data_IF_291496642699
#
_entry.id   IF_291496642699
#
_cell.length_a   1.000
_cell.length_b   1.000
_cell.length_c   1.000
_cell.angle_alpha   90.00
_cell.angle_beta   90.00
_cell.angle_gamma   90.00
#
_symmetry.space_group_name_H-M   'P 1'
#
loop_
_entity.id
_entity.type
_entity.pdbx_description
1 polymer ?
#
# COMPACT_ATOMS: atom_id res chain seq x y z
N UNK A 1 -28.79 5.25 -27.50
CA UNK A 1 -28.56 4.37 -27.51
C UNK A 1 -28.92 4.24 -25.51
N UNK A 2 -30.07 3.85 -25.48
CA UNK A 2 -30.37 3.59 -23.57
C UNK A 2 -29.87 2.75 -23.44
N UNK A 3 -28.96 3.36 -22.33
CA UNK A 3 -28.22 3.10 -21.31
C UNK A 3 -28.46 2.07 -20.11
N UNK A 4 -28.59 0.73 -20.53
CA UNK A 4 -29.74 -0.15 -19.07
C UNK A 4 -29.13 0.53 -18.02
N UNK A 5 -29.96 1.23 -16.70
CA UNK A 5 -29.51 1.81 -15.92
C UNK A 5 -28.93 0.79 -14.90
N UNK A 6 -29.36 -0.67 -14.70
CA UNK A 6 -28.72 -1.17 -14.16
C UNK A 6 -27.32 -1.33 -14.57
N UNK A 7 -26.48 -1.53 -15.78
CA UNK A 7 -25.37 -1.93 -16.20
C UNK A 7 -24.29 0.00 -15.89
N UNK A 8 -24.99 0.19 -15.36
CA UNK A 8 -24.04 1.55 -14.20
C UNK A 8 -23.93 1.32 -12.95
N UNK A 9 -24.94 0.43 -12.48
CA UNK A 9 -24.68 0.23 -10.97
C UNK A 9 -23.13 -0.85 -10.66
N UNK A 10 -22.82 -0.27 -9.72
CA UNK A 10 -21.83 -1.40 -8.89
C UNK A 10 -22.07 -1.41 -7.62
N UNK A 11 -21.95 -3.31 -7.86
CA UNK A 11 -22.23 -4.21 -6.38
C UNK A 11 -21.03 -4.83 -5.79
N UNK A 12 -20.71 -4.37 -4.48
CA UNK A 12 -19.77 -4.84 -3.80
C UNK A 12 -19.73 -6.84 -3.79
N UNK A 13 -18.47 -7.29 -3.77
CA UNK A 13 -18.91 -8.49 -3.49
C UNK A 13 -18.82 -8.72 -1.80
N UNK A 14 -18.69 -8.05 -1.01
CA UNK A 14 -18.75 -8.19 0.66
C UNK A 14 -19.60 -7.59 1.12
N UNK A 15 -20.77 -7.00 0.21
CA UNK A 15 -22.02 -6.15 1.08
C UNK A 15 -22.84 -6.21 -0.03
N UNK A 16 -24.12 -5.88 0.27
CA UNK A 16 -25.79 -6.18 -0.58
C UNK A 16 -26.00 -4.74 -1.07
N UNK A 17 -24.89 -3.33 -0.69
CA UNK A 17 -25.19 -2.37 -0.59
C UNK A 17 -24.89 -1.82 -2.29
N UNK A 18 -25.94 -1.30 -3.08
CA UNK A 18 -25.26 -0.66 -4.85
C UNK A 18 -25.28 1.11 -4.38
N UNK A 19 -24.32 1.26 -5.76
CA UNK A 19 -24.07 2.38 -6.22
C UNK A 19 -23.61 3.06 -7.39
N UNK A 20 -23.63 3.95 -8.33
CA UNK A 20 -23.41 4.12 -9.16
C UNK A 20 -22.01 3.53 -9.29
N UNK A 21 -21.94 3.24 -10.86
CA UNK A 21 -20.40 2.80 -11.07
C UNK A 21 -19.26 3.66 -11.01
N UNK A 22 -19.49 5.38 -11.72
CA UNK A 22 -18.92 6.67 -11.45
C UNK A 22 -18.82 6.85 -10.19
N UNK A 23 -19.89 7.17 -9.26
CA UNK A 23 -20.03 7.23 -7.97
C UNK A 23 -18.84 6.54 -7.06
N UNK A 24 -18.80 5.20 -7.38
CA UNK A 24 -17.93 4.17 -6.48
C UNK A 24 -16.45 4.19 -7.45
N UNK A 25 -16.38 4.60 -8.39
CA UNK A 25 -15.15 5.07 -9.00
C UNK A 25 -14.14 6.60 -8.41
N UNK A 26 -14.97 7.33 -8.35
CA UNK A 26 -14.83 9.02 -7.93
C UNK A 26 -14.35 8.58 -6.63
N UNK A 27 -14.91 8.08 -5.71
CA UNK A 27 -15.13 7.85 -4.20
C UNK A 27 -13.81 6.98 -3.92
N UNK A 28 -13.17 5.88 -4.66
CA UNK A 28 -12.51 5.11 -4.59
C UNK A 28 -10.73 6.29 -4.93
N UNK A 29 -11.16 6.78 -5.69
CA UNK A 29 -10.14 7.72 -6.25
C UNK A 29 -9.32 8.74 -5.01
N UNK A 30 -10.53 9.43 -4.44
CA UNK A 30 -10.27 10.17 -3.76
C UNK A 30 -9.85 9.68 -1.92
N UNK A 31 -10.38 8.56 -1.86
CA UNK A 31 -9.59 7.71 -0.69
C UNK A 31 -8.51 7.22 -1.26
N UNK A 32 -8.08 6.98 -2.18
CA UNK A 32 -6.73 6.36 -2.57
C UNK A 32 -5.48 7.51 -2.86
N UNK A 33 -6.29 9.29 -3.36
CA UNK A 33 -5.61 10.18 -2.93
C UNK A 33 -5.19 10.46 -1.58
N UNK A 34 -6.16 10.41 -0.60
CA UNK A 34 -5.99 10.18 0.81
C UNK A 34 -4.97 9.37 1.53
N UNK A 35 -4.35 8.44 0.73
CA UNK A 35 -3.44 7.26 1.20
C UNK A 35 -4.24 6.54 1.89
N UNK A 36 -5.64 5.98 2.10
CA UNK A 36 -6.31 5.06 2.73
C UNK A 36 -6.16 3.73 1.96
N UNK A 37 -5.09 2.57 2.25
CA UNK A 37 -5.53 1.63 1.68
C UNK A 37 -6.82 0.45 1.79
N UNK A 38 -7.53 0.60 2.71
CA UNK A 38 -8.84 -0.54 2.76
C UNK A 38 -9.39 0.89 2.82
N UNK A 39 -10.49 0.60 1.54
CA UNK A 39 -11.23 1.56 0.98
C UNK A 39 -12.33 0.74 1.46
N UNK A 40 -13.40 1.33 2.25
CA UNK A 40 -14.92 0.42 3.47
C UNK A 40 -16.05 0.84 1.75
N UNK A 41 -16.93 0.34 2.18
CA UNK A 41 -18.02 0.51 1.38
C UNK A 41 -18.57 1.94 1.57
N UNK A 42 -18.73 2.65 0.76
CA UNK A 42 -19.52 4.01 0.76
C UNK A 42 -20.50 4.40 1.80
N UNK A 43 -21.09 3.28 2.12
CA UNK A 43 -22.06 3.09 3.42
C UNK A 43 -21.68 3.22 4.56
N UNK A 44 -22.02 4.34 5.15
CA UNK A 44 -21.76 4.73 6.90
C UNK A 44 -21.86 3.81 7.67
N UNK A 45 -22.79 2.94 7.50
CA UNK A 45 -23.01 1.90 8.74
C UNK A 45 -22.46 0.76 8.26
N UNK A 46 -21.53 0.83 7.30
CA UNK A 46 -21.39 -0.78 6.40
C UNK A 46 -19.49 -0.73 6.82
N UNK A 47 -18.91 -1.62 7.41
CA UNK A 47 -17.40 -1.83 7.15
C UNK A 47 -16.94 -2.56 6.34
N UNK A 48 -17.70 -2.82 5.16
CA UNK A 48 -17.29 -4.22 4.28
C UNK A 48 -16.47 -3.75 3.27
N UNK A 49 -14.97 -4.59 3.03
CA UNK A 49 -14.23 -3.45 2.15
C UNK A 49 -14.16 -3.84 0.91
N UNK A 50 -14.23 -2.91 0.15
CA UNK A 50 -14.13 -2.92 -1.20
C UNK A 50 -12.76 -3.37 -1.86
N UNK A 51 -13.14 -4.76 -3.05
CA UNK A 51 -12.11 -5.28 -3.09
C UNK A 51 -11.29 -4.48 -4.51
N UNK A 52 -10.09 -4.45 -4.18
CA UNK A 52 -9.51 -3.91 -6.14
C UNK A 52 -10.17 -4.53 -7.35
N UNK A 53 -9.23 -5.77 -7.05
CA UNK A 53 -10.14 -6.49 -8.39
C UNK A 53 -11.29 -6.22 -9.11
N UNK A 54 -12.68 -6.17 -7.85
CA UNK A 54 -13.91 -5.99 -8.19
C UNK A 54 -14.37 -4.52 -8.95
N UNK A 55 -13.37 -3.28 -8.51
CA UNK A 55 -13.21 -2.35 -8.80
C UNK A 55 -12.25 -1.98 -10.01
N UNK A 56 -11.61 -3.09 -10.52
CA UNK A 56 -10.77 -2.40 -11.81
C UNK A 56 -11.31 -1.98 -12.89
N UNK A 57 -12.42 -2.71 -13.18
CA UNK A 57 -13.27 -1.57 -14.78
C UNK A 57 -13.89 -0.48 -14.03
N UNK A 58 -13.86 0.13 -13.44
CA UNK A 58 -14.72 1.07 -13.04
C UNK A 58 -13.90 2.37 -12.46
N UNK A 59 -12.67 1.83 -11.59
CA UNK A 59 -11.24 3.25 -11.63
C UNK A 59 -10.28 3.20 -12.80
N UNK A 60 -9.69 4.34 -12.65
CA UNK A 60 -9.01 4.36 -14.13
C UNK A 60 -7.68 3.80 -13.37
N UNK A 61 -6.59 3.31 -14.60
CA UNK A 61 -5.58 2.71 -14.52
C UNK A 61 -4.58 2.92 -13.33
N UNK A 62 -4.00 4.19 -13.43
CA UNK A 62 -3.67 5.00 -12.32
C UNK A 62 -3.73 5.01 -11.32
N UNK A 63 -5.32 5.27 -10.87
CA UNK A 63 -5.57 5.13 -9.32
C UNK A 63 -5.69 3.51 -9.02
N UNK A 64 -5.76 2.48 -10.05
CA UNK A 64 -5.64 0.90 -9.63
C UNK A 64 -4.40 0.63 -9.24
N UNK A 65 -2.91 1.31 -10.00
CA UNK A 65 -1.56 0.84 -9.64
C UNK A 65 -1.51 1.25 -8.29
N UNK A 66 -1.30 2.77 -8.25
CA UNK A 66 -1.37 3.37 -7.10
C UNK A 66 -2.48 2.60 -5.75
N UNK A 67 -3.66 2.18 -6.03
CA UNK A 67 -4.12 1.30 -4.70
C UNK A 67 -3.41 0.12 -4.29
N UNK A 68 -2.71 -0.34 -5.51
CA UNK A 68 -2.02 -2.16 -5.10
C UNK A 68 -0.51 -1.59 -4.48
N UNK A 69 0.01 -0.71 -4.99
CA UNK A 69 1.16 0.08 -4.10
C UNK A 69 0.75 0.87 -2.97
N UNK A 70 -0.28 1.15 -2.40
CA UNK A 70 -0.67 1.49 -1.40
C UNK A 70 -1.02 0.54 -0.20
N UNK A 71 -1.73 -0.51 -1.05
CA UNK A 71 -1.98 -1.96 -0.16
C UNK A 71 -1.01 -2.70 0.25
N UNK A 72 0.00 -2.72 -0.79
CA UNK A 72 1.33 -3.07 -0.32
C UNK A 72 1.67 -2.69 0.29
N UNK A 73 2.28 -1.25 0.57
CA UNK A 73 2.78 -0.52 1.66
C UNK A 73 2.21 -0.54 2.89
N UNK A 74 0.46 -0.73 2.90
CA UNK A 74 0.28 -0.84 3.94
C UNK A 74 -0.15 -1.84 4.98
N UNK A 75 0.61 -3.04 3.92
CA UNK A 75 0.49 -4.95 4.80
C UNK A 75 2.17 -4.18 4.86
N UNK A 76 3.44 -3.47 4.96
CA UNK A 76 4.21 -3.53 6.08
C UNK A 76 4.37 -3.05 7.08
N UNK A 77 4.72 -3.65 8.20
CA UNK A 77 4.51 -3.02 9.60
C UNK A 77 5.37 -1.98 9.74
N UNK A 78 4.84 -0.88 10.29
CA UNK A 78 5.66 -0.08 10.68
C UNK A 78 6.84 -0.06 11.24
N UNK A 79 7.11 -1.35 12.22
CA UNK A 79 8.66 -1.50 12.97
C UNK A 79 9.27 -2.20 12.07
N UNK A 80 8.85 -2.25 10.55
CA UNK A 80 9.75 -2.98 9.18
C UNK A 80 10.36 -2.18 8.67
N UNK A 81 9.65 -1.02 8.71
CA UNK A 81 10.41 0.16 8.05
C UNK A 81 11.66 0.63 8.73
N UNK A 82 12.21 0.84 7.61
CA UNK A 82 13.81 1.54 8.35
C UNK A 82 14.39 2.69 7.13
N UNK A 83 15.42 3.68 7.34
CA UNK A 83 15.61 4.34 6.38
C UNK A 83 17.29 4.02 6.24
N UNK A 84 17.37 3.88 5.23
CA UNK A 84 18.96 3.56 4.64
C UNK A 84 20.27 4.76 5.68
N UNK A 85 20.71 4.75 6.50
CA UNK A 85 21.81 5.63 7.35
C UNK A 85 22.57 6.35 6.86
N UNK A 86 22.51 6.28 5.30
CA UNK A 86 23.26 7.40 4.26
C UNK A 86 22.49 8.56 4.10
N UNK A 87 22.69 9.56 4.68
CA UNK A 87 22.04 10.80 4.67
C UNK A 87 21.25 11.23 3.24
N UNK A 88 22.86 10.65 2.73
CA UNK A 88 22.79 11.32 0.94
C UNK A 88 21.65 10.30 0.19
N UNK A 89 21.42 8.98 0.74
CA UNK A 89 20.87 8.09 -0.23
C UNK A 89 19.29 8.20 0.98
N UNK A 90 19.47 7.80 2.17
CA UNK A 90 17.76 7.88 2.79
C UNK A 90 16.67 7.33 2.30
N UNK A 91 17.26 6.01 1.43
CA UNK A 91 15.99 5.29 0.77
C UNK A 91 15.66 4.13 1.82
N UNK A 92 13.91 4.08 1.78
CA UNK A 92 13.50 3.18 3.15
C UNK A 92 13.18 1.65 2.71
N UNK A 93 13.91 1.43 3.61
CA UNK A 93 14.28 -0.14 3.78
C UNK A 93 13.05 -0.88 4.42
N UNK A 94 12.96 -2.20 4.29
CA UNK A 94 12.55 -2.85 4.83
C UNK A 94 13.09 -4.40 5.58
N UNK A 95 12.77 -4.99 6.25
CA UNK A 95 13.11 -5.32 7.88
C UNK A 95 11.96 -7.18 7.80
N UNK A 96 12.92 -8.04 6.93
CA UNK A 96 11.38 -8.94 6.60
C UNK A 96 11.90 -9.84 7.65
N UNK A 97 12.39 -9.80 9.11
CA UNK A 97 12.58 -10.16 10.28
C UNK A 97 12.99 -11.56 10.10
N UNK A 98 13.25 -12.16 9.36
CA UNK A 98 13.61 -13.97 8.71
C UNK A 98 14.74 -14.06 8.89
N UNK A 99 15.84 -13.08 9.35
CA UNK A 99 17.39 -13.42 9.70
C UNK A 99 17.93 -12.96 10.73
N UNK A 100 18.90 -13.33 11.20
CA UNK A 100 19.83 -12.72 12.05
C UNK A 100 20.85 -12.20 11.54
N UNK A 101 20.94 -11.17 10.10
CA UNK A 101 21.38 -10.51 9.12
C UNK A 101 22.16 -9.42 10.05
N UNK A 102 22.71 -9.13 10.60
CA UNK A 102 23.64 -8.08 11.02
C UNK A 102 24.13 -7.04 9.61
N UNK A 103 25.04 -7.88 8.75
CA UNK A 103 25.26 -6.67 7.87
C UNK A 103 24.34 -7.18 6.39
N UNK A 104 23.96 -5.90 6.04
CA UNK A 104 23.27 -5.54 4.60
C UNK A 104 23.65 -5.05 3.71
N UNK A 105 23.28 -4.61 2.50
CA UNK A 105 23.62 -3.86 1.18
C UNK A 105 22.16 -3.47 1.24
N UNK A 106 22.72 -1.56 0.98
CA UNK A 106 21.40 -0.76 0.67
C UNK A 106 21.50 -1.32 -1.16
N UNK A 107 19.78 -1.42 -1.40
CA UNK A 107 20.10 -1.70 -2.86
C UNK A 107 20.14 -0.71 -4.05
N UNK A 108 19.70 0.74 -3.48
CA UNK A 108 19.55 2.12 -3.97
C UNK A 108 21.35 2.28 -4.39
N UNK A 109 21.89 2.54 -3.15
CA UNK A 109 23.58 3.11 -2.75
C UNK A 109 24.40 2.29 -2.80
N UNK A 110 24.33 1.35 -2.64
CA UNK A 110 25.25 -0.31 -2.67
C UNK A 110 26.29 -0.14 -1.74
N UNK A 111 25.88 0.99 -0.15
CA UNK A 111 26.69 0.65 0.89
C UNK A 111 26.24 -0.18 1.82
N UNK A 112 27.07 -0.94 2.87
CA UNK A 112 27.23 -1.42 3.60
C UNK A 112 26.26 -1.05 4.98
N UNK A 113 25.95 -1.98 5.45
CA UNK A 113 24.99 -1.12 7.06
C UNK A 113 24.63 -2.04 7.62
N UNK A 114 24.41 -1.89 9.52
CA UNK A 114 23.97 -3.08 10.10
C UNK A 114 22.55 -2.70 10.02
N UNK A 115 21.91 -4.26 9.93
CA UNK A 115 20.51 -4.33 9.68
C UNK A 115 19.51 -4.44 11.10
N UNK A 116 20.51 -4.75 12.34
CA UNK A 116 19.76 -4.70 13.20
C UNK A 116 19.93 -3.38 13.94
N UNK A 117 21.29 -3.09 13.92
CA UNK A 117 21.11 -1.28 14.27
C UNK A 117 20.75 -0.28 13.74
N UNK A 118 20.10 -0.86 12.63
CA UNK A 118 20.20 0.85 11.15
C UNK A 118 21.11 1.61 11.18
N UNK A 119 22.24 1.07 11.54
CA UNK A 119 23.62 2.69 11.31
C UNK A 119 24.35 2.03 9.77
N UNK A 120 25.63 2.95 9.78
CA UNK A 120 26.50 2.61 8.98
C UNK A 120 27.42 1.01 9.64
N UNK A 121 28.00 0.42 8.47
CA UNK A 121 28.41 -0.58 8.83
C UNK A 121 29.44 -0.50 10.06
N UNK A 122 29.75 -1.46 11.19
CA UNK A 122 30.59 -1.70 11.90
C UNK A 122 31.27 -3.02 11.94
N UNK A 123 32.67 -3.36 12.13
CA UNK A 123 33.33 -4.59 12.35
C UNK A 123 33.61 -4.75 13.80
N UNK A 124 33.82 -6.02 14.10
CA UNK A 124 34.37 -6.43 15.60
C UNK A 124 33.60 -5.72 16.96
N UNK A 125 32.39 -4.71 16.62
CA UNK A 125 31.75 -4.31 17.69
C UNK A 125 30.10 -4.85 17.73
N UNK A 126 29.51 -5.13 19.23
CA UNK A 126 28.23 -5.45 19.25
C UNK A 126 27.42 -4.24 18.39
N UNK A 127 26.16 -4.36 17.60
CA UNK A 127 24.91 -3.12 17.30
C UNK A 127 24.12 -2.85 18.77
N UNK A 128 24.88 -1.55 19.14
CA UNK A 128 24.48 -0.87 20.19
C UNK A 128 22.71 -0.72 21.15
#
# INVERSE_FOLDING_TARGET
>A
MDVNPFEEMFRSNTCSHLFCKDCVGKYVAAKIQENIAMVKCPDMDCNAALEPQFCRSIVPGEVFDRWENVLCESMVIASQKFYCPFKDCSAMLVDDGESDVVRSECPVCHRLFCAQGKVVWHAGISCG
#
